data_IF_871062419102
#
_entry.id   IF_871062419102
#
_cell.length_a   1.000
_cell.length_b   1.000
_cell.length_c   1.000
_cell.angle_alpha   90.00
_cell.angle_beta   90.00
_cell.angle_gamma   90.00
#
_symmetry.space_group_name_H-M   'P 1'
#
loop_
_entity.id
_entity.type
_entity.pdbx_description
1 polymer ?
#
# COMPACT_ATOMS: atom_id res chain seq x y z
N UNK A 1 35.63 44.07 -7.09
CA UNK A 1 34.62 43.54 -8.42
C UNK A 1 34.21 41.73 -7.28
N UNK A 2 33.18 41.91 -7.24
CA UNK A 2 32.51 40.47 -6.84
C UNK A 2 33.04 39.30 -5.83
N UNK A 3 32.33 39.15 -5.24
CA UNK A 3 32.77 37.95 -3.97
C UNK A 3 30.92 38.33 -3.62
N UNK A 4 29.83 37.89 -4.11
CA UNK A 4 28.34 38.04 -3.90
C UNK A 4 28.22 36.71 -4.40
N UNK A 5 28.79 35.77 -5.56
CA UNK A 5 27.70 34.98 -6.44
C UNK A 5 27.85 33.34 -6.32
N UNK A 6 28.47 32.94 -5.38
CA UNK A 6 28.85 31.46 -5.08
C UNK A 6 27.90 30.71 -4.02
N UNK A 7 27.23 31.27 -3.44
CA UNK A 7 26.31 31.22 -2.07
C UNK A 7 25.06 31.09 -2.65
N UNK A 8 24.31 31.56 -3.60
CA UNK A 8 22.89 31.90 -4.12
C UNK A 8 22.59 30.56 -4.74
N UNK A 9 23.40 30.05 -5.36
CA UNK A 9 23.21 28.94 -6.38
C UNK A 9 22.51 27.66 -5.57
N UNK A 10 23.64 26.81 -4.24
CA UNK A 10 23.44 25.79 -3.51
C UNK A 10 21.99 25.57 -2.77
N UNK A 11 21.48 27.43 -2.89
CA UNK A 11 20.52 26.80 -1.97
C UNK A 11 18.99 26.60 -2.43
N UNK A 12 19.64 27.26 -3.90
CA UNK A 12 18.09 26.62 -4.67
C UNK A 12 18.17 25.09 -5.14
N UNK A 13 19.59 24.52 -5.14
CA UNK A 13 19.52 23.28 -5.52
C UNK A 13 18.60 22.50 -4.45
N UNK A 14 18.73 22.94 -3.53
CA UNK A 14 18.76 21.62 -2.06
C UNK A 14 16.80 21.87 -1.69
N UNK A 15 15.99 23.26 -2.22
CA UNK A 15 14.70 23.26 -1.94
C UNK A 15 14.60 22.17 -3.11
N UNK A 16 14.79 22.20 -4.32
CA UNK A 16 13.93 21.23 -5.18
C UNK A 16 13.98 20.09 -5.10
N UNK A 17 15.27 19.24 -4.08
CA UNK A 17 15.08 17.58 -3.50
C UNK A 17 13.62 17.85 -2.41
N UNK A 18 13.10 19.04 -1.86
CA UNK A 18 12.63 18.62 -0.69
C UNK A 18 10.71 18.64 -1.34
N UNK A 19 11.03 18.38 -2.39
CA UNK A 19 9.36 18.33 -3.19
C UNK A 19 9.22 17.70 -3.61
N UNK A 20 9.82 16.36 -3.39
CA UNK A 20 8.77 14.72 -3.69
C UNK A 20 8.27 14.62 -1.97
N UNK A 21 7.29 15.06 -1.57
CA UNK A 21 6.53 14.53 -0.77
C UNK A 21 5.61 13.61 -0.69
N UNK A 22 5.99 12.09 -0.75
CA UNK A 22 5.39 11.03 -0.61
C UNK A 22 4.16 10.86 0.37
N UNK A 23 2.96 12.11 -0.13
CA UNK A 23 2.16 11.89 0.42
C UNK A 23 1.30 10.44 0.44
N UNK A 24 1.63 9.49 1.57
CA UNK A 24 0.74 8.58 1.55
C UNK A 24 -0.53 9.10 2.33
N UNK A 25 -1.52 9.79 1.31
CA UNK A 25 -2.47 10.07 1.83
C UNK A 25 -3.40 9.27 1.66
N UNK A 26 -3.49 8.09 2.37
CA UNK A 26 -4.56 7.16 2.35
C UNK A 26 -5.71 7.45 1.31
N UNK A 27 -5.34 6.95 0.09
CA UNK A 27 -5.99 7.03 -1.39
C UNK A 27 -7.12 6.74 -1.12
N UNK A 28 -8.12 7.55 -1.62
CA UNK A 28 -9.57 6.63 -1.46
C UNK A 28 -9.45 5.76 -2.59
N UNK A 29 -9.97 4.47 -1.95
CA UNK A 29 -9.46 3.32 -3.16
C UNK A 29 -10.13 3.61 -4.37
N UNK A 30 -11.08 4.45 -4.36
CA UNK A 30 -12.17 4.43 -5.59
C UNK A 30 -11.01 5.24 -6.80
N UNK A 31 -10.25 6.36 -6.65
CA UNK A 31 -9.16 6.76 -6.64
C UNK A 31 -7.97 5.93 -8.16
N UNK A 32 -8.02 4.69 -7.06
CA UNK A 32 -7.10 3.72 -8.08
C UNK A 32 -7.55 2.56 -8.10
N UNK A 33 -8.28 2.10 -8.23
CA UNK A 33 -9.84 1.30 -8.70
C UNK A 33 -10.40 2.05 -9.93
N UNK A 34 -10.47 1.48 -10.83
CA UNK A 34 -11.38 2.08 -11.77
C UNK A 34 -12.90 1.37 -11.33
N UNK A 35 -13.61 1.82 -12.25
CA UNK A 35 -15.07 1.20 -12.43
C UNK A 35 -15.00 -0.22 -13.63
N UNK A 36 -14.31 0.37 -15.05
CA UNK A 36 -13.67 -0.97 -15.83
C UNK A 36 -12.94 -2.21 -14.93
N UNK A 37 -12.20 -2.18 -13.96
CA UNK A 37 -11.10 -2.83 -12.80
C UNK A 37 -11.82 -3.60 -12.26
N UNK A 38 -12.97 -2.77 -11.35
CA UNK A 38 -13.85 -3.42 -10.40
C UNK A 38 -14.81 -4.48 -10.91
N UNK A 39 -15.35 -4.03 -12.24
CA UNK A 39 -16.52 -4.49 -13.16
C UNK A 39 -15.80 -6.33 -13.70
N UNK A 40 -14.47 -6.17 -13.12
CA UNK A 40 -13.98 -7.01 -14.01
C UNK A 40 -13.83 -8.74 -12.60
N UNK A 41 -14.24 -8.36 -11.92
CA UNK A 41 -14.04 -9.19 -10.69
C UNK A 41 -15.27 -9.45 -10.42
N UNK A 42 -15.72 -11.48 -10.16
CA UNK A 42 -17.16 -11.39 -10.34
C UNK A 42 -17.32 -11.73 -8.91
N UNK A 43 -16.77 -11.75 -7.87
CA UNK A 43 -16.91 -11.39 -6.56
C UNK A 43 -15.99 -11.14 -5.92
N UNK A 44 -16.21 -11.10 -4.43
CA UNK A 44 -15.14 -10.69 -3.53
C UNK A 44 -13.87 -11.22 -2.99
N UNK A 45 -13.91 -12.89 -3.49
CA UNK A 45 -13.10 -13.79 -3.15
C UNK A 45 -12.52 -13.66 -4.53
N UNK A 46 -13.00 -13.36 -5.56
CA UNK A 46 -11.93 -12.79 -6.92
C UNK A 46 -11.16 -11.31 -6.44
N UNK A 47 -12.00 -10.69 -6.19
CA UNK A 47 -11.17 -9.05 -5.61
C UNK A 47 -10.22 -9.39 -4.83
N UNK A 48 -10.23 -9.58 -3.49
CA UNK A 48 -9.19 -10.40 -2.73
C UNK A 48 -8.34 -11.17 -3.46
N UNK A 49 -8.47 -12.07 -4.23
CA UNK A 49 -6.85 -12.89 -4.55
C UNK A 49 -6.31 -11.82 -5.53
N UNK A 50 -6.99 -11.34 -6.69
CA UNK A 50 -6.48 -10.40 -7.26
C UNK A 50 -5.82 -8.83 -6.50
N UNK A 51 -5.98 -8.90 -5.40
CA UNK A 51 -5.46 -7.64 -4.92
C UNK A 51 -3.86 -7.86 -4.27
N UNK A 52 -3.13 -7.04 -4.48
CA UNK A 52 -1.85 -6.77 -4.44
C UNK A 52 -1.41 -7.58 -3.13
N UNK A 53 -0.22 -7.88 -3.15
CA UNK A 53 -0.26 -8.74 -2.03
C UNK A 53 0.99 -7.95 -0.87
N UNK A 54 1.39 -8.25 0.45
CA UNK A 54 2.22 -7.85 0.92
C UNK A 54 2.72 -8.90 1.97
N UNK A 55 3.85 -8.51 2.15
CA UNK A 55 4.43 -9.18 3.64
C UNK A 55 4.77 -8.73 4.75
N UNK A 56 4.35 -8.88 5.67
CA UNK A 56 4.72 -9.23 7.07
C UNK A 56 6.13 -9.28 7.42
N UNK A 57 6.96 -8.99 8.39
CA UNK A 57 7.38 -10.05 9.38
C UNK A 57 7.19 -10.15 10.62
N UNK A 58 6.49 -11.26 11.15
CA UNK A 58 6.00 -11.62 12.38
C UNK A 58 7.07 -12.77 13.50
N UNK A 59 6.55 -12.43 14.22
CA UNK A 59 7.77 -13.55 15.73
C UNK A 59 7.76 -14.90 14.84
N UNK A 60 8.69 -15.55 15.00
CA UNK A 60 9.03 -17.19 14.90
C UNK A 60 8.32 -17.94 16.22
N UNK A 61 7.44 -18.75 16.15
CA UNK A 61 7.49 -19.49 16.81
C UNK A 61 8.43 -20.42 17.45
N UNK A 62 8.63 -20.95 19.16
CA UNK A 62 9.51 -22.04 19.33
C UNK A 62 9.89 -22.80 18.59
N UNK A 63 8.70 -23.51 17.74
CA UNK A 63 8.94 -24.69 16.67
C UNK A 63 9.03 -24.18 15.39
N UNK A 64 9.23 -23.42 15.43
CA UNK A 64 9.66 -22.80 13.92
C UNK A 64 11.38 -22.64 14.33
N UNK A 65 11.68 -22.28 15.38
CA UNK A 65 13.51 -22.08 16.18
C UNK A 65 13.52 -23.42 15.73
N UNK A 66 13.15 -24.04 16.97
CA UNK A 66 13.87 -25.64 16.82
C UNK A 66 13.74 -26.75 15.22
N UNK A 67 12.74 -26.09 14.40
CA UNK A 67 13.07 -26.56 13.43
C UNK A 67 14.21 -25.90 12.18
N UNK A 68 14.15 -24.71 12.24
CA UNK A 68 15.03 -23.96 11.02
C UNK A 68 16.00 -23.21 12.10
N UNK A 69 16.25 -23.47 13.51
CA UNK A 69 17.17 -22.64 13.75
C UNK A 69 16.92 -21.36 14.96
N UNK A 70 17.91 -20.39 15.57
CA UNK A 70 17.75 -19.29 15.98
C UNK A 70 17.62 -18.17 15.04
N UNK A 71 17.94 -18.05 13.55
CA UNK A 71 17.90 -17.33 12.99
C UNK A 71 17.32 -17.03 11.70
N UNK A 72 15.74 -17.75 12.07
CA UNK A 72 14.59 -18.13 11.25
C UNK A 72 13.72 -16.86 11.40
N UNK A 73 13.58 -16.47 10.20
CA UNK A 73 12.44 -14.72 10.04
C UNK A 73 11.28 -15.74 9.25
N UNK A 74 10.01 -15.18 9.92
CA UNK A 74 8.91 -16.16 9.41
C UNK A 74 8.19 -14.61 8.76
N UNK A 75 7.26 -14.86 7.31
CA UNK A 75 7.22 -14.02 6.80
C UNK A 75 5.51 -14.19 6.72
N UNK A 76 4.76 -13.10 6.51
CA UNK A 76 2.79 -13.86 6.24
C UNK A 76 2.76 -12.74 5.00
N UNK A 77 2.26 -13.72 4.14
CA UNK A 77 1.95 -13.05 3.08
C UNK A 77 0.47 -12.82 2.78
N UNK A 78 -0.23 -11.53 2.94
CA UNK A 78 -1.55 -11.60 2.80
C UNK A 78 -1.83 -10.39 1.81
N UNK A 79 -3.19 -9.95 1.66
CA UNK A 79 -3.82 -9.03 0.51
C UNK A 79 -4.10 -7.68 1.34
N UNK A 80 -3.93 -6.81 0.34
CA UNK A 80 -3.48 -4.89 0.59
C UNK A 80 -4.87 -4.91 -0.46
N UNK A 81 -6.17 -4.91 -0.24
CA UNK A 81 -6.97 -4.56 -0.72
C UNK A 81 -7.86 -3.08 -0.72
N UNK A 82 -7.22 -2.01 0.35
CA UNK A 82 -7.37 -0.51 0.28
C UNK A 82 -6.09 0.22 -0.31
N UNK A 83 -5.24 -0.67 -0.84
CA UNK A 83 -3.87 -0.11 -1.46
C UNK A 83 -3.13 0.54 -0.59
N UNK A 84 -2.52 0.36 0.93
CA UNK A 84 -2.51 1.20 1.90
C UNK A 84 -0.96 0.60 2.22
N UNK A 85 -0.44 -0.22 1.79
CA UNK A 85 0.27 -0.68 1.86
C UNK A 85 0.87 -1.92 2.85
N UNK A 86 -0.42 -2.38 3.34
CA UNK A 86 -0.67 -3.02 4.71
C UNK A 86 -1.74 -4.35 4.50
N UNK A 87 -1.21 -5.47 5.59
CA UNK A 87 -1.76 -6.70 4.88
C UNK A 87 -2.69 -6.35 5.73
N UNK A 88 -4.30 -6.30 5.22
CA UNK A 88 -6.00 -6.35 5.46
C UNK A 88 -6.40 -7.52 5.90
N UNK A 89 -7.32 -7.46 6.84
CA UNK A 89 -8.00 -8.99 7.45
C UNK A 89 -9.15 -8.67 6.45
N UNK A 90 -10.00 -10.01 6.61
CA UNK A 90 -11.18 -10.60 5.42
C UNK A 90 -12.44 -9.61 5.86
N UNK A 91 -12.06 -8.93 7.09
CA UNK A 91 -13.66 -8.36 7.29
C UNK A 91 -13.11 -6.74 6.93
N UNK A 92 -11.92 -6.19 6.23
CA UNK A 92 -11.31 -5.15 5.92
C UNK A 92 -11.34 -5.02 4.10
N UNK A 93 -11.06 -6.22 3.75
CA UNK A 93 -11.04 -6.51 2.07
C UNK A 93 -12.74 -6.48 1.89
N UNK A 94 -13.33 -7.53 2.54
CA UNK A 94 -14.69 -7.01 2.17
C UNK A 94 -15.62 -5.28 2.12
N UNK A 95 -15.22 -4.96 3.37
CA UNK A 95 -15.72 -3.70 3.52
C UNK A 95 -15.51 -2.38 2.63
N UNK A 96 -13.77 -2.84 1.63
CA UNK A 96 -13.38 -2.11 0.54
C UNK A 96 -13.85 -2.48 -0.84
N UNK A 97 -14.41 -3.53 -0.69
CA UNK A 97 -15.09 -4.20 -2.08
C UNK A 97 -16.55 -3.86 -1.85
N UNK A 98 -17.62 -3.68 -0.61
CA UNK A 98 -18.58 -3.46 -0.69
C UNK A 98 -18.59 -1.59 -1.05
N UNK A 99 -17.62 -0.98 -0.58
CA UNK A 99 -17.52 0.43 -0.57
C UNK A 99 -17.41 0.41 -2.42
N UNK A 100 -16.42 0.10 -3.00
CA UNK A 100 -16.72 0.19 -4.57
C UNK A 100 -17.93 -0.39 -5.11
N UNK A 101 -18.48 -1.49 -4.65
CA UNK A 101 -19.70 -1.92 -5.20
C UNK A 101 -21.25 -0.60 -5.00
N UNK A 102 -21.00 -0.15 -3.96
CA UNK A 102 -22.09 1.22 -3.93
C UNK A 102 -21.82 1.90 -4.81
N UNK A 103 -20.59 2.61 -4.81
CA UNK A 103 -20.31 3.74 -5.76
C UNK A 103 -20.48 2.78 -7.23
N UNK A 104 -20.06 2.23 -7.93
CA UNK A 104 -19.69 1.95 -8.98
C UNK A 104 -21.26 1.08 -9.42
N UNK A 105 -21.80 0.66 -8.68
CA UNK A 105 -22.88 -0.28 -8.92
C UNK A 105 -24.46 -0.04 -8.76
N UNK A 106 -24.28 1.34 -7.76
CA UNK A 106 -25.58 1.88 -7.12
C UNK A 106 -25.32 3.34 -7.19
N UNK A 107 -24.57 3.90 -7.62
CA UNK A 107 -24.17 5.54 -7.62
C UNK A 107 -23.94 6.15 -6.78
N UNK A 108 -23.61 5.53 -5.31
CA UNK A 108 -24.00 5.56 -3.72
C UNK A 108 -22.29 5.73 -3.09
#
# INVERSE_FOLDING_TARGET
>A
MRHKKAYSISLAFLISMFLVSNAIATSDITQLVSESEFSSYKNVADFIDHSPKVTIVVPAEASDVEEYGPEVVKGLTGSDCDRDGKMDDNQTCNAVYYKLWLKYRLNK
#
